data_IF_390679671544
#
_entry.id   IF_390679671544
#
_cell.length_a   1.000
_cell.length_b   1.000
_cell.length_c   1.000
_cell.angle_alpha   90.00
_cell.angle_beta   90.00
_cell.angle_gamma   90.00
#
_symmetry.space_group_name_H-M   'P 1'
#
loop_
_entity.id
_entity.type
_entity.pdbx_description
1 polymer ?
#
# COMPACT_ATOMS: atom_id res chain seq x y z
N UNK A 1 -36.05 -15.91 -61.29
CA UNK A 1 -35.49 -14.77 -60.17
C UNK A 1 -35.02 -15.55 -58.84
N UNK A 2 -34.60 -16.80 -58.20
CA UNK A 2 -33.46 -16.65 -57.71
C UNK A 2 -33.47 -15.87 -56.83
N UNK A 3 -33.23 -16.31 -55.68
CA UNK A 3 -32.78 -16.67 -54.94
C UNK A 3 -33.22 -17.83 -53.40
N UNK A 4 -32.51 -18.56 -53.20
CA UNK A 4 -32.66 -19.17 -51.52
C UNK A 4 -32.04 -18.41 -50.76
N UNK A 5 -32.00 -17.99 -49.28
CA UNK A 5 -31.06 -18.18 -48.28
C UNK A 5 -31.87 -18.28 -47.18
N UNK A 6 -31.81 -19.18 -46.61
CA UNK A 6 -30.41 -19.60 -45.47
C UNK A 6 -30.65 -19.56 -44.00
N UNK A 7 -31.14 -20.79 -43.23
CA UNK A 7 -30.85 -20.65 -42.07
C UNK A 7 -30.04 -19.99 -41.21
N UNK A 8 -31.52 -18.90 -39.95
CA UNK A 8 -30.23 -18.92 -39.09
C UNK A 8 -30.34 -19.90 -37.63
N UNK A 9 -29.96 -20.86 -37.78
CA UNK A 9 -29.46 -21.56 -36.71
C UNK A 9 -27.88 -21.13 -36.32
N UNK A 10 -27.39 -21.86 -35.43
CA UNK A 10 -25.98 -20.74 -34.98
C UNK A 10 -26.43 -19.34 -33.75
N UNK A 11 -25.90 -19.68 -32.40
CA UNK A 11 -25.33 -20.84 -31.32
C UNK A 11 -25.59 -20.43 -30.18
N UNK A 12 -25.92 -21.38 -29.46
CA UNK A 12 -26.83 -21.37 -27.87
C UNK A 12 -25.22 -22.05 -28.13
N UNK A 13 -24.20 -21.31 -27.44
CA UNK A 13 -23.33 -22.29 -26.93
C UNK A 13 -22.35 -21.12 -26.17
N UNK A 14 -22.56 -21.27 -25.03
CA UNK A 14 -21.38 -20.83 -23.58
C UNK A 14 -21.84 -21.58 -22.33
N UNK A 15 -22.83 -22.64 -22.01
CA UNK A 15 -23.38 -22.92 -20.74
C UNK A 15 -22.56 -24.44 -20.93
N UNK A 16 -21.10 -24.63 -20.18
CA UNK A 16 -20.46 -25.41 -19.93
C UNK A 16 -19.07 -25.35 -20.04
N UNK A 17 -18.26 -24.80 -19.38
CA UNK A 17 -17.26 -25.03 -18.34
C UNK A 17 -16.79 -23.62 -18.25
N UNK A 18 -17.03 -24.08 -16.54
CA UNK A 18 -15.58 -22.87 -15.63
C UNK A 18 -16.42 -23.26 -14.34
N UNK A 19 -16.06 -24.67 -13.84
CA UNK A 19 -14.82 -24.58 -12.64
C UNK A 19 -13.93 -23.40 -12.89
N UNK A 20 -14.35 -21.80 -13.21
CA UNK A 20 -13.08 -20.55 -13.50
C UNK A 20 -12.86 -20.61 -12.90
N UNK A 21 -11.43 -20.37 -13.39
CA UNK A 21 -10.05 -19.80 -11.95
C UNK A 21 -11.00 -18.26 -11.39
N UNK A 22 -10.94 -17.96 -10.14
CA UNK A 22 -10.91 -17.05 -10.01
C UNK A 22 -10.67 -15.60 -10.69
N UNK A 23 -11.71 -14.89 -10.90
CA UNK A 23 -11.41 -13.76 -11.77
C UNK A 23 -10.18 -13.00 -11.13
N UNK A 24 -9.06 -12.65 -11.99
CA UNK A 24 -7.70 -12.16 -11.31
C UNK A 24 -7.92 -10.75 -11.32
N UNK A 25 -7.13 -9.88 -11.45
CA UNK A 25 -7.11 -8.43 -11.10
C UNK A 25 -6.27 -8.40 -12.23
N UNK A 26 -5.96 -6.92 -12.69
CA UNK A 26 -4.72 -6.43 -13.13
C UNK A 26 -3.51 -6.72 -12.63
N UNK A 27 -2.71 -7.15 -13.01
CA UNK A 27 -0.84 -7.12 -12.78
C UNK A 27 -0.70 -6.07 -12.37
N UNK A 28 -0.65 -4.67 -13.17
CA UNK A 28 -0.81 -3.65 -12.85
C UNK A 28 -1.07 -3.06 -10.93
N UNK A 29 -2.49 -3.62 -11.13
CA UNK A 29 -3.17 -3.03 -9.51
C UNK A 29 -2.70 -4.17 -8.80
N UNK A 30 -2.04 -5.45 -8.63
CA UNK A 30 -1.55 -6.20 -7.80
C UNK A 30 -0.31 -6.09 -7.16
N UNK A 31 0.75 -5.39 -8.17
CA UNK A 31 1.91 -4.81 -8.16
C UNK A 31 1.85 -3.73 -6.44
N UNK A 32 0.87 -2.61 -7.00
CA UNK A 32 0.60 -1.22 -6.55
C UNK A 32 0.02 -2.16 -5.08
N UNK A 33 -0.88 -3.27 -4.76
CA UNK A 33 -1.69 -3.77 -3.88
C UNK A 33 -0.56 -4.67 -3.01
N UNK A 34 0.18 -5.18 -3.41
CA UNK A 34 1.51 -5.67 -2.92
C UNK A 34 2.64 -4.65 -2.44
N UNK A 35 2.94 -3.47 -2.86
CA UNK A 35 3.65 -2.38 -2.13
C UNK A 35 2.83 -1.65 -1.06
N UNK A 36 1.99 -1.77 -1.24
CA UNK A 36 1.16 -0.86 -0.59
C UNK A 36 0.98 -2.08 0.97
N UNK A 37 0.77 -2.98 0.82
CA UNK A 37 0.83 -3.65 1.98
C UNK A 37 2.09 -3.74 2.69
N UNK A 38 3.35 -4.21 1.83
CA UNK A 38 4.64 -4.14 2.70
C UNK A 38 5.14 -2.79 3.38
N UNK A 39 4.43 -1.80 2.44
CA UNK A 39 4.72 -0.36 3.27
C UNK A 39 3.75 -0.46 4.44
N UNK A 40 2.79 -1.07 4.57
CA UNK A 40 1.93 -1.17 5.74
C UNK A 40 2.37 -1.72 6.99
N UNK A 41 2.90 -2.99 6.32
CA UNK A 41 3.84 -4.09 7.25
C UNK A 41 5.03 -3.55 8.10
N UNK A 42 5.84 -2.68 6.96
CA UNK A 42 6.92 -2.12 7.54
C UNK A 42 6.53 -1.14 8.51
N UNK A 43 5.56 -0.16 8.64
CA UNK A 43 5.24 0.73 9.06
C UNK A 43 4.56 0.16 10.44
N UNK A 44 3.74 -1.39 10.55
CA UNK A 44 3.47 -1.28 11.83
C UNK A 44 4.62 -2.03 12.10
N UNK A 45 5.46 -2.78 11.98
CA UNK A 45 6.80 -3.59 12.49
C UNK A 45 7.61 -1.88 12.66
N UNK A 46 7.44 -1.15 12.56
CA UNK A 46 7.93 0.28 12.86
C UNK A 46 7.73 0.73 14.46
N UNK A 47 6.41 1.18 14.05
CA UNK A 47 5.40 1.33 15.15
C UNK A 47 6.15 0.44 16.10
N UNK A 48 5.78 -0.98 16.49
CA UNK A 48 5.81 -1.79 17.68
C UNK A 48 6.53 -1.84 18.32
N UNK A 49 8.34 -2.01 17.19
CA UNK A 49 9.58 -1.65 17.61
C UNK A 49 9.54 -0.33 18.86
N UNK A 50 9.24 0.79 18.22
CA UNK A 50 9.29 1.84 18.83
C UNK A 50 8.58 1.95 20.38
N UNK A 51 6.96 1.11 19.85
CA UNK A 51 6.15 1.37 21.22
C UNK A 51 6.76 0.30 22.48
N UNK A 52 7.45 -0.58 21.93
CA UNK A 52 8.19 -1.59 22.86
C UNK A 52 9.37 -1.44 23.33
N UNK A 53 9.96 -0.75 22.55
CA UNK A 53 11.85 -0.08 23.05
C UNK A 53 12.06 1.47 22.78
N UNK A 54 11.89 2.63 23.74
CA UNK A 54 12.06 4.50 23.73
C UNK A 54 13.42 5.07 22.71
N UNK A 55 14.58 3.81 23.76
CA UNK A 55 15.95 3.52 22.47
C UNK A 55 15.83 3.23 21.32
N UNK A 56 14.78 2.48 20.69
CA UNK A 56 14.76 2.52 19.27
C UNK A 56 13.95 3.53 18.56
N UNK A 57 13.26 4.59 18.97
CA UNK A 57 12.14 5.47 18.62
C UNK A 57 13.63 6.77 18.73
N UNK A 58 14.09 6.77 19.95
CA UNK A 58 15.22 7.85 20.01
C UNK A 58 15.64 8.17 19.02
N UNK A 59 17.12 6.53 18.73
CA UNK A 59 17.97 6.39 17.65
C UNK A 59 17.03 6.63 16.45
N UNK A 60 15.95 6.05 16.03
CA UNK A 60 15.32 6.30 15.06
C UNK A 60 15.21 8.09 14.52
N UNK A 61 14.68 8.81 15.49
CA UNK A 61 14.52 10.18 15.54
C UNK A 61 15.57 10.78 15.07
N UNK A 62 16.70 10.29 15.79
CA UNK A 62 18.28 10.96 15.67
C UNK A 62 18.62 11.13 14.07
N UNK A 63 18.71 9.28 13.17
CA UNK A 63 19.28 9.76 12.34
C UNK A 63 18.22 9.88 11.60
N UNK A 64 17.17 10.29 11.82
CA UNK A 64 15.78 11.13 10.42
C UNK A 64 16.84 12.62 10.45
N UNK A 65 16.28 13.14 11.84
CA UNK A 65 16.98 14.14 12.34
C UNK A 65 18.38 14.84 11.55
N UNK A 66 19.45 13.31 11.99
CA UNK A 66 20.98 13.99 11.15
C UNK A 66 20.84 14.03 9.22
N UNK A 67 20.23 12.76 9.12
CA UNK A 67 19.86 12.83 7.22
C UNK A 67 19.03 14.11 6.92
N UNK A 68 17.91 14.90 7.65
CA UNK A 68 17.04 16.14 7.25
C UNK A 68 17.86 17.53 7.55
N UNK A 69 18.60 17.10 8.42
CA UNK A 69 19.31 18.40 8.66
C UNK A 69 20.94 18.66 8.09
N UNK A 70 21.29 17.56 6.49
CA UNK A 70 21.73 17.89 5.44
C UNK A 70 21.20 19.07 4.31
N UNK A 71 20.63 18.97 4.24
CA UNK A 71 19.56 20.51 3.41
C UNK A 71 19.32 19.49 2.10
N UNK A 72 19.86 17.99 1.48
CA UNK A 72 19.76 17.72 0.59
C UNK A 72 18.17 17.23 -0.03
N UNK A 73 17.27 17.27 0.66
CA UNK A 73 16.00 16.87 0.63
C UNK A 73 14.83 18.36 0.25
N UNK A 74 16.03 19.26 0.61
CA UNK A 74 15.21 20.79 0.35
C UNK A 74 14.62 21.49 -1.20
N UNK A 75 15.83 20.98 -2.59
CA UNK A 75 15.40 20.78 -3.51
C UNK A 75 14.44 20.25 -4.36
N UNK A 76 13.36 21.32 -4.91
CA UNK A 76 12.01 20.17 -5.86
C UNK A 76 12.60 19.07 -6.82
N UNK A 77 13.88 19.19 -7.11
CA UNK A 77 14.17 17.87 -7.68
C UNK A 77 15.42 17.25 -7.26
N UNK A 78 15.56 16.41 -7.03
CA UNK A 78 16.40 15.49 -6.36
C UNK A 78 17.88 15.81 -7.10
N UNK A 79 18.41 15.63 -6.86
CA UNK A 79 20.02 15.80 -7.14
C UNK A 79 20.04 14.33 -6.91
N UNK A 80 21.68 13.69 -7.29
CA UNK A 80 22.44 12.51 -6.32
C UNK A 80 22.33 12.27 -5.08
N UNK A 81 22.47 13.61 -4.63
CA UNK A 81 22.94 14.56 -2.97
C UNK A 81 21.45 13.22 -2.59
N UNK A 82 20.19 14.22 -2.83
CA UNK A 82 18.82 13.84 -2.62
C UNK A 82 18.35 12.60 -2.83
N UNK A 83 18.85 11.86 -3.66
CA UNK A 83 18.21 10.61 -4.05
C UNK A 83 19.43 9.75 -2.64
N UNK A 84 20.48 9.97 -2.93
CA UNK A 84 20.84 9.07 -1.41
C UNK A 84 20.57 9.40 -0.22
N UNK A 85 19.98 10.49 0.19
CA UNK A 85 19.15 11.24 1.10
C UNK A 85 18.18 10.21 1.76
N UNK A 86 17.41 10.08 0.67
CA UNK A 86 16.28 9.69 0.50
C UNK A 86 15.85 7.74 0.91
N UNK A 87 17.20 7.27 0.20
CA UNK A 87 18.27 6.27 0.47
C UNK A 87 18.18 5.81 1.99
N UNK A 88 18.95 6.71 2.60
CA UNK A 88 19.05 6.59 4.03
C UNK A 88 18.02 6.51 4.88
N UNK A 89 17.02 7.51 4.06
CA UNK A 89 15.59 7.82 4.84
C UNK A 89 15.17 6.44 4.71
N UNK A 90 15.09 5.63 3.80
CA UNK A 90 14.36 4.46 3.79
C UNK A 90 14.82 3.40 4.38
N UNK A 91 16.11 3.21 4.61
CA UNK A 91 16.70 2.13 5.16
C UNK A 91 16.18 2.52 7.18
N UNK A 92 16.21 3.72 6.95
CA UNK A 92 15.75 4.24 8.76
C UNK A 92 14.27 4.18 8.78
N UNK A 93 13.39 4.72 8.22
CA UNK A 93 12.01 4.63 8.52
C UNK A 93 11.36 4.77 6.86
N UNK A 94 11.78 3.32 6.67
CA UNK A 94 10.94 3.14 4.94
C UNK A 94 9.31 3.98 4.76
N UNK A 95 8.48 4.17 5.36
CA UNK A 95 7.47 4.84 5.54
C UNK A 95 7.63 6.64 5.18
N UNK A 96 8.83 6.70 5.08
CA UNK A 96 8.75 8.58 5.13
C UNK A 96 9.19 8.57 3.92
N UNK A 97 9.18 7.79 3.21
CA UNK A 97 9.68 7.55 1.17
C UNK A 97 8.48 7.22 0.30
N UNK A 98 8.37 8.08 -0.79
CA UNK A 98 7.38 7.46 -1.49
C UNK A 98 8.13 7.04 -2.41
N UNK A 99 7.68 6.02 -3.13
CA UNK A 99 7.99 5.21 -3.61
C UNK A 99 6.84 5.00 -4.95
N UNK A 100 7.74 4.62 -6.22
CA UNK A 100 6.76 4.16 -7.61
C UNK A 100 7.06 2.69 -7.53
N UNK A 101 5.71 2.02 -8.59
CA UNK A 101 5.52 1.04 -8.99
C UNK A 101 6.42 -0.09 -8.90
N UNK A 102 7.72 0.52 -9.16
CA UNK A 102 9.18 -0.29 -8.90
C UNK A 102 9.71 -0.46 -7.84
N UNK A 103 9.39 0.18 -6.79
CA UNK A 103 9.83 0.05 -5.51
C UNK A 103 11.34 1.43 -5.68
N UNK A 104 11.06 1.96 -6.72
CA UNK A 104 12.00 3.44 -6.77
C UNK A 104 12.02 4.54 -6.19
N UNK A 105 12.98 5.16 -5.05
CA UNK A 105 12.24 6.37 -4.10
C UNK A 105 12.26 7.34 -5.29
N UNK A 106 11.44 8.25 -4.99
CA UNK A 106 10.85 9.29 -5.75
C UNK A 106 10.41 10.11 -5.12
N UNK A 107 10.36 10.56 -4.26
CA UNK A 107 10.10 12.05 -3.34
C UNK A 107 10.07 11.50 -1.61
N UNK A 108 10.18 12.48 -1.14
CA UNK A 108 10.25 12.41 0.56
C UNK A 108 8.33 12.77 0.85
N UNK A 109 7.78 11.82 2.08
CA UNK A 109 7.04 12.23 2.17
C UNK A 109 6.86 12.92 3.26
N UNK A 110 6.52 14.21 2.72
CA UNK A 110 6.32 15.41 4.06
C UNK A 110 5.47 15.61 5.04
N UNK A 111 4.15 15.16 4.70
CA UNK A 111 3.71 14.94 5.77
C UNK A 111 3.78 14.11 6.79
N UNK A 112 4.28 12.37 6.58
CA UNK A 112 5.03 11.66 7.45
C UNK A 112 5.87 11.73 7.82
N UNK A 113 7.22 12.77 7.32
CA UNK A 113 8.03 13.39 8.17
C UNK A 113 7.79 14.26 8.97
N UNK A 114 6.70 15.16 9.00
CA UNK A 114 5.95 16.41 9.73
C UNK A 114 5.67 15.40 11.50
N UNK A 115 5.32 14.55 10.66
CA UNK A 115 4.49 13.91 12.04
C UNK A 115 5.22 12.66 12.81
N UNK A 116 6.02 12.16 12.18
CA UNK A 116 7.46 11.26 12.59
C UNK A 116 8.34 12.53 13.65
N UNK A 117 8.92 13.18 12.93
CA UNK A 117 9.66 14.40 13.43
C UNK A 117 8.91 14.92 14.93
N UNK A 118 7.42 15.02 14.92
CA UNK A 118 7.10 15.71 16.15
C UNK A 118 6.46 14.76 17.07
N UNK A 119 6.65 13.29 16.35
CA UNK A 119 5.39 12.42 17.52
C UNK A 119 6.66 11.12 18.11
N UNK A 120 8.00 10.78 17.21
CA UNK A 120 8.18 9.58 17.44
C UNK A 120 8.34 9.01 18.74
N UNK A 121 9.04 9.78 19.42
CA UNK A 121 9.54 9.42 21.07
C UNK A 121 7.91 9.20 21.93
N UNK A 122 6.81 10.45 21.42
CA UNK A 122 5.91 10.31 22.08
C UNK A 122 4.76 9.40 22.48
N UNK A 123 4.35 9.21 20.70
CA UNK A 123 3.52 8.55 20.18
C UNK A 123 3.82 7.74 18.65
N UNK A 124 4.17 6.71 18.88
CA UNK A 124 4.64 6.41 17.73
C UNK A 124 3.75 5.77 17.21
N UNK A 125 2.42 5.53 17.48
CA UNK A 125 1.59 5.57 16.38
C UNK A 125 1.06 6.56 15.89
N UNK A 126 0.50 7.67 16.58
CA UNK A 126 0.62 9.13 15.67
C UNK A 126 1.92 9.59 15.00
N UNK A 127 3.06 9.36 14.98
CA UNK A 127 3.90 9.48 14.04
C UNK A 127 4.40 8.94 12.51
N UNK A 128 3.55 7.47 12.94
CA UNK A 128 3.42 6.78 11.25
C UNK A 128 2.11 6.78 10.71
N UNK A 129 1.09 7.07 11.38
CA UNK A 129 -0.20 7.46 10.86
C UNK A 129 -0.20 8.03 9.63
N UNK A 130 0.25 9.07 9.12
CA UNK A 130 0.03 9.37 7.61
C UNK A 130 0.52 9.16 6.73
N UNK A 131 1.57 7.81 7.00
CA UNK A 131 2.04 7.12 5.76
C UNK A 131 1.48 5.93 5.92
N UNK A 132 0.57 5.18 6.80
CA UNK A 132 -0.36 3.82 6.95
C UNK A 132 -1.64 4.93 6.18
N UNK A 133 -2.10 5.89 6.81
CA UNK A 133 -3.04 6.32 5.90
C UNK A 133 -3.36 6.26 4.66
N UNK A 134 -2.18 7.18 4.41
CA UNK A 134 -1.58 7.38 2.71
C UNK A 134 -2.04 5.79 1.97
N UNK A 135 -1.37 4.66 2.06
CA UNK A 135 -1.07 3.62 1.77
C UNK A 135 -2.71 2.94 1.92
N UNK A 136 -3.59 2.96 3.24
CA UNK A 136 -4.86 2.68 3.02
C UNK A 136 -5.50 2.93 2.01
N UNK A 137 -5.74 4.76 1.85
CA UNK A 137 -6.31 5.34 0.96
C UNK A 137 -5.82 4.83 -0.94
N UNK A 138 -4.65 4.61 -1.13
CA UNK A 138 -4.44 3.80 -2.34
C UNK A 138 -4.46 2.48 -2.41
N UNK A 139 -5.05 1.38 -1.48
CA UNK A 139 -5.21 -0.10 -1.15
C UNK A 139 -6.67 0.33 -2.28
N UNK A 140 -8.10 1.13 -1.16
CA UNK A 140 -9.48 1.37 -1.37
C UNK A 140 -9.19 2.29 -2.62
N UNK A 141 -8.52 2.80 -3.28
CA UNK A 141 -8.92 3.55 -4.41
C UNK A 141 -8.56 1.82 -5.68
N UNK A 142 -7.30 1.83 -5.46
CA UNK A 142 -7.38 0.39 -6.60
C UNK A 142 -8.34 -0.27 -6.69
N UNK A 143 -8.94 -1.21 -5.16
CA UNK A 143 -9.88 -1.74 -5.43
C UNK A 143 -11.38 -1.20 -6.08
N UNK A 144 -11.32 0.24 -5.69
CA UNK A 144 -12.43 0.86 -5.60
C UNK A 144 -12.29 0.99 -7.31
N UNK A 145 -11.45 1.03 -8.02
CA UNK A 145 -11.49 1.43 -9.54
C UNK A 145 -11.60 -0.03 -10.21
N UNK A 146 -11.28 -1.28 -9.28
CA UNK A 146 -10.96 -2.43 -9.80
C UNK A 146 -12.40 -3.05 -10.03
N UNK A 147 -13.35 -2.89 -9.21
CA UNK A 147 -14.37 -3.58 -8.49
C UNK A 147 -14.45 -4.69 -8.39
N UNK A 148 -13.56 -5.50 -7.80
CA UNK A 148 -12.91 -7.15 -7.42
C UNK A 148 -14.13 -7.64 -6.68
N UNK A 149 -14.54 -8.63 -6.99
CA UNK A 149 -15.05 -9.68 -5.95
C UNK A 149 -14.74 -10.27 -4.86
N UNK A 150 -15.36 -10.41 -3.84
CA UNK A 150 -14.17 -11.22 -2.56
C UNK A 150 -13.11 -12.35 -2.74
N UNK A 151 -13.94 -13.02 -3.51
CA UNK A 151 -12.67 -14.38 -4.50
C UNK A 151 -12.04 -13.62 -5.84
N UNK A 152 -12.01 -12.67 -5.72
CA UNK A 152 -10.38 -12.26 -7.14
C UNK A 152 -9.38 -12.44 -6.89
N UNK A 153 -8.13 -12.97 -7.69
CA UNK A 153 -6.94 -13.10 -7.31
C UNK A 153 -6.48 -11.79 -7.28
N UNK A 154 -5.59 -11.46 -6.13
CA UNK A 154 -4.48 -10.15 -5.91
C UNK A 154 -3.39 -10.85 -6.98
N UNK A 155 -2.87 -10.39 -8.13
CA UNK A 155 -1.60 -11.48 -8.75
C UNK A 155 -0.59 -10.48 -7.88
N UNK A 156 0.97 -11.50 -7.55
CA UNK A 156 1.88 -11.14 -7.20
C UNK A 156 1.85 -11.06 -5.42
N UNK A 157 0.63 -10.85 -5.08
CA UNK A 157 0.53 -11.40 -3.42
C UNK A 157 0.04 -12.72 -3.67
N UNK A 158 -0.90 -13.13 -4.14
CA UNK A 158 -0.92 -14.33 -4.20
C UNK A 158 -2.14 -14.94 -3.10
N UNK A 159 -2.83 -13.77 -3.15
CA UNK A 159 -4.17 -14.26 -2.29
C UNK A 159 -5.33 -13.62 -2.61
N UNK A 160 -6.57 -13.81 -2.30
CA UNK A 160 -7.95 -13.36 -2.86
C UNK A 160 -7.95 -11.99 -1.86
N UNK A 161 -8.84 -10.89 -2.45
CA UNK A 161 -8.94 -9.97 -1.99
C UNK A 161 -9.85 -9.82 -0.70
N UNK A 162 -10.70 -10.51 -0.41
CA UNK A 162 -11.27 -10.71 1.00
C UNK A 162 -10.03 -11.15 2.37
N UNK A 163 -9.18 -12.67 2.12
CA UNK A 163 -7.91 -12.88 2.39
C UNK A 163 -6.72 -11.29 2.95
N UNK A 164 -6.68 -10.68 1.65
CA UNK A 164 -5.85 -9.55 1.51
C UNK A 164 -6.58 -8.44 2.78
N UNK A 165 -7.66 -8.17 2.30
CA UNK A 165 -8.20 -6.95 3.40
C UNK A 165 -8.09 -7.32 4.67
N UNK A 166 -8.45 -9.09 5.00
CA UNK A 166 -8.31 -9.16 6.51
C UNK A 166 -6.75 -9.34 6.84
N UNK A 167 -5.80 -9.68 6.37
CA UNK A 167 -4.27 -9.53 7.05
C UNK A 167 -4.26 -8.14 6.83
N UNK A 168 -4.70 -6.88 6.23
CA UNK A 168 -3.95 -5.55 6.38
C UNK A 168 -4.66 -5.00 8.08
N UNK A 169 -6.39 -4.91 8.34
CA UNK A 169 -6.91 -4.87 9.14
C UNK A 169 -6.06 -5.75 10.30
N UNK A 170 -5.93 -7.38 10.64
CA UNK A 170 -4.94 -7.67 11.45
C UNK A 170 -3.79 -6.79 11.76
N UNK A 171 -3.00 -6.44 10.53
CA UNK A 171 -1.61 -5.54 11.13
C UNK A 171 -1.84 -4.07 11.33
N UNK A 172 -3.01 -3.72 10.79
CA UNK A 172 -3.45 -2.29 11.14
C UNK A 172 -4.29 -1.64 12.40
N UNK A 173 -4.97 -2.78 12.74
CA UNK A 173 -5.46 -2.03 14.15
C UNK A 173 -5.14 -2.31 15.08
N UNK A 174 -3.65 -2.99 15.71
CA UNK A 174 -3.06 -2.63 17.03
C UNK A 174 -2.66 -1.23 17.19
N UNK A 175 -2.25 -0.52 16.02
CA UNK A 175 -1.85 1.33 16.06
C UNK A 175 -3.17 1.81 15.80
N UNK A 176 -3.87 1.62 14.98
CA UNK A 176 -4.39 2.46 13.83
C UNK A 176 -6.01 2.15 13.84
N UNK A 177 -6.65 1.26 14.73
CA UNK A 177 -8.06 0.62 14.99
C UNK A 177 -9.07 1.62 13.75
N UNK A 178 -8.80 3.12 13.72
CA UNK A 178 -9.64 3.53 12.96
C UNK A 178 -9.34 3.25 11.27
N UNK A 179 -8.15 3.23 10.85
CA UNK A 179 -8.03 3.01 9.66
C UNK A 179 -8.20 1.26 9.28
N UNK A 180 -7.85 0.48 10.23
CA UNK A 180 -8.70 -0.71 10.27
C UNK A 180 -10.26 -0.52 10.25
N UNK A 181 -10.82 -0.13 10.79
CA UNK A 181 -12.39 0.23 10.62
C UNK A 181 -12.42 0.60 9.00
N UNK A 182 -11.81 1.38 8.27
CA UNK A 182 -11.91 1.54 7.16
C UNK A 182 -11.88 0.31 5.77
N UNK A 183 -10.78 -0.34 6.08
CA UNK A 183 -10.26 -1.25 5.54
C UNK A 183 -11.53 -2.56 5.47
N UNK A 184 -12.03 -2.45 6.68
CA UNK A 184 -13.13 -3.55 7.52
C UNK A 184 -14.38 -3.38 6.91
N UNK A 185 -15.12 -2.11 6.59
CA UNK A 185 -15.63 -1.51 6.26
C UNK A 185 -15.79 -2.01 4.07
N UNK A 186 -14.72 -1.79 4.00
CA UNK A 186 -14.27 -1.50 2.07
C UNK A 186 -14.61 -3.28 2.21
N UNK A 187 -14.35 -4.24 3.24
CA UNK A 187 -14.18 -6.04 3.04
C UNK A 187 -15.97 -5.64 2.62
N UNK A 188 -16.67 -5.38 3.78
CA UNK A 188 -17.86 -6.31 4.27
C UNK A 188 -18.86 -5.12 2.95
N UNK A 189 -18.38 -4.66 2.08
CA UNK A 189 -19.04 -3.85 0.61
C UNK A 189 -18.40 -4.45 -0.44
N UNK A 190 -17.85 -5.26 -0.11
CA UNK A 190 -17.31 -6.35 -1.60
C UNK A 190 -18.42 -7.45 -1.64
#
# INVERSE_FOLDING_TARGET
MRTLACLVAVTLAATLAACGAPAELPREDGVALALARDRIAAAARTEERMAADPDVAARLLRRVRAVVATGALEPRQLDEFGLAALGRLRLAVPSLVIVDERGVQRALDRPALTAFLAEAETDPAAALRPAVAAEVDSVLDVLAAAEPGPDSEIPVVGMDVDLYLADLVARVHPAWPALAARLAAARSDL
#
